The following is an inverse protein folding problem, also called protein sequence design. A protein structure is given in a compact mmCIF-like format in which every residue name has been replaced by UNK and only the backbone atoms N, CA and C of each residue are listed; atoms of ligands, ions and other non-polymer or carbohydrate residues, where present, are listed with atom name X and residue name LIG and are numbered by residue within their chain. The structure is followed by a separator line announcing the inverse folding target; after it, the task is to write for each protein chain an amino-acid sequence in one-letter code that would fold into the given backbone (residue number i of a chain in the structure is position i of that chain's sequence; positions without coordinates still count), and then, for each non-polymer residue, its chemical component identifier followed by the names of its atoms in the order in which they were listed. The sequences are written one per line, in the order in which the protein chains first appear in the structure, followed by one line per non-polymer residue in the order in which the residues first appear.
data_IF_644612894389
#
_entry.id   IF_644612894389
#
_cell.length_a   1.000
_cell.length_b   1.000
_cell.length_c   1.000
_cell.angle_alpha   90.00
_cell.angle_beta   90.00
_cell.angle_gamma   90.00
#
_symmetry.space_group_name_H-M   'P 1'
#
loop_
_entity.id
_entity.type
_entity.pdbx_description
1 polymer ?
#
# COMPACT_ATOMS: atom_id res chain seq x y z
N UNK A 1 0.92 -41.50 -21.36
CA UNK A 1 1.51 -41.08 -20.28
C UNK A 1 2.86 -41.36 -20.47
N UNK A 2 3.67 -40.14 -20.48
CA UNK A 2 4.91 -39.84 -20.24
C UNK A 2 5.86 -40.02 -19.13
N UNK A 3 6.39 -41.16 -18.86
CA UNK A 3 7.29 -41.29 -17.68
C UNK A 3 8.27 -40.15 -17.53
N UNK A 4 8.12 -38.94 -16.49
CA UNK A 4 9.07 -38.16 -16.48
C UNK A 4 9.80 -39.16 -15.66
N UNK A 5 11.08 -39.42 -16.27
CA UNK A 5 12.30 -39.17 -15.82
C UNK A 5 13.24 -38.29 -15.15
N UNK A 6 13.18 -38.85 -13.65
CA UNK A 6 13.69 -37.34 -13.05
C UNK A 6 15.00 -37.92 -13.04
N UNK A 7 15.72 -38.20 -14.37
CA UNK A 7 17.35 -37.89 -14.89
C UNK A 7 17.87 -36.58 -13.54
N UNK A 8 18.77 -37.08 -12.71
CA UNK A 8 19.55 -36.24 -11.61
C UNK A 8 21.00 -36.15 -12.81
N UNK A 9 20.65 -34.70 -12.79
CA UNK A 9 21.58 -33.71 -13.75
C UNK A 9 23.54 -34.29 -12.98
N UNK A 10 23.00 -34.55 -11.71
CA UNK A 10 24.35 -34.50 -10.77
C UNK A 10 24.64 -32.81 -10.77
N UNK A 11 24.31 -32.11 -10.42
CA UNK A 11 24.76 -30.59 -10.06
C UNK A 11 25.61 -30.44 -8.70
N UNK A 12 26.97 -29.31 -8.97
CA UNK A 12 26.71 -29.09 -7.19
C UNK A 12 26.11 -29.05 -6.22
N UNK A 13 25.06 -28.35 -6.70
CA UNK A 13 23.91 -28.71 -5.84
C UNK A 13 22.93 -29.89 -5.11
N UNK A 14 23.52 -31.22 -5.90
CA UNK A 14 23.24 -31.95 -5.40
C UNK A 14 24.11 -33.15 -4.88
N UNK A 15 25.33 -32.12 -4.44
CA UNK A 15 26.21 -32.86 -3.68
C UNK A 15 26.09 -32.24 -2.47
N UNK A 16 26.52 -32.62 -1.14
CA UNK A 16 26.79 -32.55 0.01
C UNK A 16 27.91 -31.10 -0.38
N UNK A 17 28.36 -30.66 0.93
CA UNK A 17 29.27 -29.69 1.12
C UNK A 17 30.54 -30.33 1.11
N UNK A 18 30.42 -31.46 1.81
CA UNK A 18 31.93 -32.12 1.72
C UNK A 18 32.20 -33.11 0.79
N UNK A 19 31.02 -33.80 -0.15
CA UNK A 19 31.45 -34.40 -1.45
C UNK A 19 31.70 -33.57 -2.69
N UNK A 20 31.28 -32.12 -2.23
CA UNK A 20 31.67 -31.12 -3.27
C UNK A 20 33.23 -30.65 -3.16
N UNK A 21 33.80 -30.68 -1.81
CA UNK A 21 35.26 -30.84 -1.78
C UNK A 21 36.12 -32.09 -1.93
N UNK A 22 35.25 -33.19 -1.76
CA UNK A 22 36.03 -33.94 -2.05
C UNK A 22 36.25 -34.38 -3.61
N UNK A 23 35.44 -33.88 -4.67
CA UNK A 23 35.73 -33.58 -5.99
C UNK A 23 35.75 -32.50 -6.40
N UNK A 24 36.46 -31.81 -5.81
CA UNK A 24 36.68 -30.67 -6.56
C UNK A 24 35.74 -29.70 -7.25
N UNK A 25 34.99 -29.72 -6.88
CA UNK A 25 33.29 -28.81 -7.23
C UNK A 25 33.04 -27.52 -7.07
N UNK A 26 34.29 -26.57 -6.14
CA UNK A 26 34.05 -25.32 -6.02
C UNK A 26 33.65 -24.71 -6.66
N UNK A 27 34.25 -24.40 -7.50
CA UNK A 27 34.79 -23.48 -9.28
C UNK A 27 33.34 -23.51 -9.60
N UNK A 28 32.61 -24.99 -10.00
CA UNK A 28 31.63 -25.24 -10.44
C UNK A 28 30.36 -24.36 -9.65
N UNK A 29 30.30 -24.58 -8.42
CA UNK A 29 29.55 -24.70 -7.05
C UNK A 29 28.95 -23.08 -7.64
N UNK A 30 30.53 -22.13 -7.75
CA UNK A 30 30.38 -20.71 -7.84
C UNK A 30 29.35 -20.21 -8.97
N UNK A 31 29.90 -20.97 -9.86
CA UNK A 31 29.26 -20.36 -11.43
C UNK A 31 27.90 -20.64 -11.13
N UNK A 32 27.22 -21.76 -10.56
CA UNK A 32 25.78 -22.60 -10.52
C UNK A 32 25.41 -21.42 -9.54
N UNK A 33 26.15 -21.11 -8.54
CA UNK A 33 25.19 -19.77 -8.04
C UNK A 33 24.23 -19.06 -8.52
N UNK A 34 25.71 -18.61 -9.22
CA UNK A 34 25.16 -16.67 -10.15
C UNK A 34 23.95 -16.94 -10.99
N UNK A 35 24.23 -18.56 -11.49
CA UNK A 35 23.20 -18.68 -12.45
C UNK A 35 21.82 -18.68 -12.01
N UNK A 36 22.00 -19.52 -10.97
CA UNK A 36 20.82 -20.16 -9.95
C UNK A 36 20.13 -18.35 -9.89
N UNK A 37 20.72 -17.66 -8.84
CA UNK A 37 20.49 -16.23 -9.10
C UNK A 37 19.72 -15.22 -9.83
N UNK A 38 20.10 -15.25 -11.36
CA UNK A 38 19.53 -14.96 -12.17
C UNK A 38 18.25 -15.51 -12.68
N UNK A 39 18.58 -17.01 -12.39
CA UNK A 39 17.03 -17.64 -12.78
C UNK A 39 15.80 -17.63 -11.73
N UNK A 40 16.06 -16.77 -10.22
CA UNK A 40 15.37 -17.04 -9.45
C UNK A 40 15.05 -15.68 -9.54
N UNK A 41 15.18 -14.53 -10.04
CA UNK A 41 14.84 -13.41 -10.12
C UNK A 41 13.84 -13.46 -11.64
N UNK A 42 14.29 -13.95 -12.76
CA UNK A 42 13.56 -14.16 -13.77
C UNK A 42 12.04 -14.65 -13.36
N UNK A 43 12.29 -16.01 -12.71
CA UNK A 43 11.00 -16.51 -12.01
C UNK A 43 10.69 -16.15 -11.41
N UNK A 44 10.88 -15.23 -10.24
CA UNK A 44 10.20 -14.55 -8.73
C UNK A 44 9.27 -12.87 -10.19
N UNK A 45 9.84 -12.74 -11.44
CA UNK A 45 9.09 -11.76 -12.28
C UNK A 45 8.16 -12.85 -13.19
N UNK A 46 8.36 -14.01 -13.35
CA UNK A 46 7.17 -14.78 -13.98
C UNK A 46 5.78 -14.87 -12.80
N UNK A 47 6.32 -14.87 -11.23
CA UNK A 47 5.75 -14.92 -10.70
C UNK A 47 4.66 -13.89 -10.39
N UNK A 48 5.27 -12.71 -10.22
CA UNK A 48 4.36 -11.40 -10.47
C UNK A 48 3.87 -11.25 -11.28
N UNK A 49 4.11 -11.53 -12.76
CA UNK A 49 2.85 -11.62 -13.63
C UNK A 49 2.04 -12.53 -13.71
N UNK A 50 2.54 -13.66 -13.51
CA UNK A 50 1.17 -14.61 -12.80
C UNK A 50 0.15 -13.89 -12.06
N UNK A 51 0.83 -14.09 -10.81
CA UNK A 51 -0.49 -13.34 -10.09
C UNK A 51 -0.92 -11.90 -10.32
N UNK A 52 -0.67 -11.07 -11.47
CA UNK A 52 -1.07 -9.82 -12.09
C UNK A 52 -2.38 -10.00 -12.63
N UNK A 53 -1.79 -11.57 -13.66
CA UNK A 53 -3.46 -11.81 -14.57
C UNK A 53 -4.29 -12.37 -13.66
N UNK A 54 -4.25 -13.23 -12.26
CA UNK A 54 -5.25 -13.70 -11.46
C UNK A 54 -5.77 -12.51 -10.89
N UNK A 55 -5.16 -11.41 -10.88
CA UNK A 55 -5.81 -10.64 -10.29
C UNK A 55 -6.51 -9.58 -11.02
N UNK A 56 -6.28 -9.66 -12.64
CA UNK A 56 -7.34 -9.00 -13.35
C UNK A 56 -8.51 -10.17 -13.71
N UNK A 57 -8.14 -11.36 -14.00
CA UNK A 57 -9.26 -12.20 -13.54
C UNK A 57 -10.32 -12.20 -12.45
N UNK A 58 -9.64 -11.92 -11.34
CA UNK A 58 -10.81 -12.22 -10.58
C UNK A 58 -11.81 -10.58 -10.83
N UNK A 59 -11.14 -9.46 -10.84
CA UNK A 59 -11.71 -8.29 -11.20
C UNK A 59 -12.49 -8.46 -12.20
N UNK A 60 -12.24 -9.07 -13.40
CA UNK A 60 -13.00 -9.25 -14.58
C UNK A 60 -14.56 -9.88 -14.25
N UNK A 61 -14.13 -11.44 -13.51
CA UNK A 61 -15.47 -11.80 -12.90
C UNK A 61 -16.20 -11.25 -11.93
N UNK A 62 -15.53 -10.29 -11.41
CA UNK A 62 -16.68 -9.44 -10.49
C UNK A 62 -17.53 -8.16 -11.14
N UNK A 63 -16.62 -7.74 -12.31
CA UNK A 63 -17.54 -7.17 -13.44
C UNK A 63 -18.35 -7.43 -14.54
N UNK A 64 -18.33 -8.58 -14.76
CA UNK A 64 -18.85 -9.10 -15.85
C UNK A 64 -19.44 -10.64 -15.75
N UNK A 65 -19.29 -11.07 -14.59
CA UNK A 65 -20.24 -12.34 -14.29
C UNK A 65 -21.16 -12.27 -13.55
N UNK A 66 -22.18 -11.82 -15.01
CA UNK A 66 -23.87 -11.47 -14.02
C UNK A 66 -24.62 -13.02 -14.26
N UNK A 67 -24.63 -13.64 -14.80
CA UNK A 67 -25.11 -15.04 -15.00
C UNK A 67 -24.40 -16.38 -14.65
N UNK A 68 -25.32 -17.29 -14.76
CA UNK A 68 -24.92 -18.91 -14.11
C UNK A 68 -23.46 -19.24 -14.66
N UNK A 69 -23.68 -18.95 -16.23
CA UNK A 69 -22.82 -19.59 -17.31
C UNK A 69 -21.33 -18.82 -17.52
N UNK A 70 -21.42 -17.54 -16.99
CA UNK A 70 -20.83 -16.78 -17.21
C UNK A 70 -19.86 -16.76 -15.66
N UNK A 71 -20.65 -17.08 -14.98
CA UNK A 71 -19.80 -17.27 -13.16
C UNK A 71 -19.02 -18.73 -13.87
N UNK A 72 -19.69 -19.62 -13.85
CA UNK A 72 -18.90 -21.19 -14.09
C UNK A 72 -17.57 -20.99 -14.98
N UNK A 73 -17.69 -20.17 -16.16
CA UNK A 73 -16.40 -20.04 -17.05
C UNK A 73 -15.34 -19.11 -16.30
N UNK A 74 -15.85 -18.41 -15.85
CA UNK A 74 -14.90 -17.43 -15.40
C UNK A 74 -14.39 -17.94 -13.82
N UNK A 75 -14.96 -18.95 -13.00
CA UNK A 75 -14.25 -19.49 -11.99
C UNK A 75 -13.70 -20.57 -12.03
N UNK A 76 -13.63 -21.29 -13.56
CA UNK A 76 -12.73 -22.29 -14.27
C UNK A 76 -10.85 -21.52 -14.61
N UNK A 77 -11.54 -20.22 -15.34
CA UNK A 77 -10.41 -19.27 -15.75
C UNK A 77 -9.48 -19.40 -14.72
N UNK A 78 -10.12 -18.78 -13.42
CA UNK A 78 -10.08 -18.30 -11.94
C UNK A 78 -8.84 -19.68 -11.50
N UNK A 79 -9.79 -21.05 -11.17
CA UNK A 79 -9.03 -22.00 -10.71
C UNK A 79 -7.55 -22.67 -11.40
N UNK A 80 -7.81 -22.33 -12.84
CA UNK A 80 -6.60 -22.34 -14.07
C UNK A 80 -5.41 -21.80 -13.65
N UNK A 81 -5.95 -20.28 -13.10
CA UNK A 81 -4.78 -19.20 -13.30
C UNK A 81 -4.35 -19.66 -11.40
N UNK A 82 -5.12 -19.88 -11.09
CA UNK A 82 -5.01 -20.34 -9.35
C UNK A 82 -3.81 -21.37 -9.13
N UNK A 83 -4.04 -22.28 -9.86
CA UNK A 83 -3.15 -23.47 -10.02
C UNK A 83 -1.60 -23.36 -10.84
N UNK A 84 -1.99 -22.48 -12.02
CA UNK A 84 -0.60 -22.04 -13.00
C UNK A 84 0.28 -20.75 -12.11
N UNK A 85 -0.23 -19.91 -11.03
CA UNK A 85 0.55 -19.16 -10.13
C UNK A 85 1.61 -19.71 -9.24
N UNK A 86 0.65 -21.24 -8.56
CA UNK A 86 1.26 -22.34 -7.81
C UNK A 86 2.33 -23.06 -8.04
N UNK A 87 2.14 -22.99 -9.45
CA UNK A 87 2.99 -24.43 -10.51
C UNK A 87 4.24 -22.93 -10.20
N UNK A 88 4.40 -22.04 -11.13
CA UNK A 88 5.11 -21.09 -11.41
C UNK A 88 6.27 -20.54 -9.50
N UNK A 89 5.44 -20.76 -8.72
CA UNK A 89 5.90 -20.35 -7.84
C UNK A 89 6.89 -21.55 -6.53
N UNK A 90 6.38 -22.90 -7.16
CA UNK A 90 7.17 -24.25 -6.64
C UNK A 90 8.25 -24.26 -7.61
N UNK A 91 8.13 -23.73 -8.86
CA UNK A 91 9.76 -23.73 -9.44
C UNK A 91 10.68 -22.59 -8.98
N UNK A 92 10.32 -21.57 -8.56
CA UNK A 92 11.10 -20.69 -7.78
C UNK A 92 11.26 -21.05 -6.66
N UNK A 93 10.79 -21.58 -5.31
CA UNK A 93 10.94 -22.60 -4.20
C UNK A 93 11.90 -23.94 -4.71
N UNK A 94 11.89 -24.44 -5.38
CA UNK A 94 12.97 -25.42 -6.02
C UNK A 94 13.86 -24.43 -6.60
N UNK A 95 14.53 -24.00 -6.86
CA UNK A 95 15.28 -23.17 -7.41
C UNK A 95 16.05 -22.29 -6.26
N UNK A 96 15.17 -21.92 -5.03
CA UNK A 96 15.64 -21.04 -3.88
C UNK A 96 16.17 -22.19 -3.00
N UNK A 97 15.02 -23.56 -2.88
CA UNK A 97 15.94 -24.97 -1.97
C UNK A 97 17.32 -25.10 -2.30
N UNK A 98 17.54 -25.18 -3.62
CA UNK A 98 19.06 -25.38 -4.39
C UNK A 98 19.90 -24.73 -4.46
N UNK A 99 19.65 -23.18 -4.07
CA UNK A 99 20.39 -21.87 -3.58
C UNK A 99 20.99 -22.37 -2.02
N UNK A 100 20.05 -22.62 -0.95
CA UNK A 100 20.31 -22.88 0.26
C UNK A 100 20.91 -24.11 -0.02
N UNK A 101 20.92 -24.98 -0.88
CA UNK A 101 21.86 -26.05 -0.77
C UNK A 101 23.31 -25.74 -1.26
N UNK A 102 23.81 -25.18 -2.00
CA UNK A 102 24.88 -24.38 -2.41
C UNK A 102 25.78 -23.06 -1.33
N UNK A 103 24.85 -22.67 -0.88
CA UNK A 103 25.29 -21.76 0.30
C UNK A 103 24.92 -21.86 1.66
N UNK A 104 24.12 -23.10 2.05
CA UNK A 104 24.13 -23.29 3.50
C UNK A 104 22.77 -22.47 3.75
N UNK A 105 22.92 -22.60 5.61
CA UNK A 105 21.38 -22.13 5.94
C UNK A 105 21.05 -20.65 5.78
N UNK A 106 22.13 -20.00 5.88
CA UNK A 106 22.31 -18.57 6.01
C UNK A 106 22.36 -17.83 4.40
N UNK A 107 21.63 -17.92 3.90
CA UNK A 107 21.94 -16.93 2.81
C UNK A 107 21.73 -15.39 3.22
N UNK A 108 22.86 -14.76 3.55
CA UNK A 108 23.09 -13.28 3.90
C UNK A 108 24.72 -13.58 4.64
N UNK A 109 25.33 -12.25 4.06
CA UNK A 109 25.39 -11.17 5.38
C UNK A 109 25.37 -9.84 4.28
N UNK A 110 26.49 -10.27 3.06
CA UNK A 110 26.53 -8.80 2.39
C UNK A 110 25.54 -7.98 1.70
N UNK A 111 24.72 -6.86 2.46
CA UNK A 111 23.64 -6.17 1.75
C UNK A 111 23.75 -6.01 0.57
N UNK A 112 24.92 -5.87 -0.35
CA UNK A 112 25.17 -5.44 -1.83
C UNK A 112 24.99 -7.12 -2.68
N UNK A 113 25.35 -8.41 -1.88
CA UNK A 113 24.93 -9.38 -2.46
C UNK A 113 23.22 -9.45 -2.98
N UNK A 114 23.21 -9.59 -4.39
CA UNK A 114 21.20 -9.62 -4.67
C UNK A 114 20.74 -10.71 -4.17
N UNK A 115 21.60 -12.12 -4.23
CA UNK A 115 21.06 -13.63 -3.45
C UNK A 115 20.65 -12.75 -2.05
N UNK A 116 20.68 -11.54 -1.31
CA UNK A 116 20.33 -11.51 0.08
C UNK A 116 19.08 -10.98 0.05
N UNK A 117 18.33 -10.42 -0.84
CA UNK A 117 16.74 -10.03 -1.23
C UNK A 117 16.03 -11.61 -1.22
N UNK A 118 16.47 -12.29 -1.82
CA UNK A 118 15.34 -13.84 -2.06
C UNK A 118 14.89 -14.61 -0.87
N UNK A 119 13.87 -14.83 -0.70
CA UNK A 119 12.92 -15.55 0.15
C UNK A 119 12.32 -16.72 -0.37
N UNK A 120 11.79 -17.32 0.60
CA UNK A 120 10.82 -18.78 0.23
C UNK A 120 9.88 -18.04 -0.18
N UNK A 121 9.11 -18.46 -1.19
CA UNK A 121 7.38 -17.88 -1.01
C UNK A 121 6.64 -18.81 -0.53
N UNK A 122 5.40 -18.11 0.47
CA UNK A 122 4.62 -18.72 1.25
C UNK A 122 3.41 -19.13 0.05
N UNK A 123 3.04 -20.60 -0.83
CA UNK A 123 2.35 -20.38 -1.47
C UNK A 123 0.71 -20.05 -1.43
N UNK A 124 0.29 -19.63 0.30
CA UNK A 124 -0.78 -19.21 0.78
C UNK A 124 -0.85 -17.77 0.75
N UNK A 125 0.52 -17.52 1.24
CA UNK A 125 0.25 -15.87 1.87
C UNK A 125 0.72 -15.09 0.83
N UNK A 126 1.57 -15.48 -0.11
CA UNK A 126 2.71 -14.13 -1.02
C UNK A 126 2.21 -13.95 -2.38
N UNK A 127 1.15 -14.96 -2.47
CA UNK A 127 0.41 -15.15 -4.13
C UNK A 127 -0.61 -14.71 -4.12
N UNK A 128 -0.95 -13.46 -3.41
CA UNK A 128 -2.31 -12.68 -2.84
C UNK A 128 -2.08 -11.11 -3.56
N UNK A 129 -2.33 -10.46 -4.58
CA UNK A 129 -2.18 -9.11 -4.68
C UNK A 129 -3.63 -8.70 -3.94
N UNK A 130 -3.14 -7.43 -3.13
CA UNK A 130 -3.74 -6.36 -2.49
C UNK A 130 -4.46 -5.83 -3.35
N UNK A 131 -6.19 -5.60 -3.37
CA UNK A 131 -6.82 -5.34 -4.36
C UNK A 131 -6.36 -3.93 -4.64
N UNK A 132 -5.82 -4.44 -6.03
CA UNK A 132 -5.76 -2.83 -7.00
C UNK A 132 -6.53 -2.24 -7.21
N UNK A 133 -7.72 -1.93 -7.57
CA UNK A 133 -9.23 -1.24 -7.73
C UNK A 133 -8.80 -0.46 -6.07
N UNK A 134 -9.57 -0.93 -5.36
CA UNK A 134 -9.95 -0.62 -3.86
C UNK A 134 -8.65 0.48 -3.27
N UNK A 135 -9.29 1.95 -3.09
CA UNK A 135 -8.08 2.37 -2.20
C UNK A 135 -8.38 1.96 -1.15
N UNK A 136 -6.98 2.47 -0.40
CA UNK A 136 -6.71 2.40 1.31
C UNK A 136 -7.72 2.62 2.30
N UNK A 137 -8.67 1.60 2.92
CA UNK A 137 -9.32 1.93 3.75
C UNK A 137 -9.22 2.55 5.29
N UNK A 138 -9.53 3.57 5.85
CA UNK A 138 -8.92 3.26 7.35
C UNK A 138 -9.20 2.44 7.86
N UNK A 139 -7.65 1.57 8.29
CA UNK A 139 -8.06 0.25 9.28
C UNK A 139 -6.93 -0.94 8.45
N UNK A 140 -6.24 -0.64 6.89
CA UNK A 140 -5.48 -1.14 6.76
C UNK A 140 -4.00 -0.98 6.58
N UNK A 141 -3.74 -0.51 7.95
CA UNK A 141 -2.28 -0.18 8.27
C UNK A 141 -1.56 -1.10 8.41
N UNK A 142 -2.52 -2.74 8.59
CA UNK A 142 -1.49 -3.97 8.70
C UNK A 142 -1.29 -4.24 7.15
N UNK A 143 -2.02 -3.97 6.57
CA UNK A 143 -1.79 -4.60 5.06
C UNK A 143 -0.30 -4.71 4.56
N UNK A 144 0.30 -5.41 4.87
CA UNK A 144 1.81 -5.60 4.72
C UNK A 144 1.71 -6.86 3.00
N UNK A 145 1.87 -5.85 1.94
CA UNK A 145 2.03 -6.60 0.46
C UNK A 145 3.07 -8.17 0.82
N UNK A 146 2.67 -8.72 0.47
CA UNK A 146 3.60 -10.04 0.27
C UNK A 146 5.01 -9.27 -0.53
N UNK A 147 6.00 -10.00 0.20
CA UNK A 147 7.19 -9.80 -0.05
C UNK A 147 8.09 -9.54 -1.71
N UNK A 148 7.52 -10.34 -2.24
CA UNK A 148 7.88 -10.64 -3.41
C UNK A 148 7.52 -9.34 -4.64
N UNK A 149 6.76 -8.20 -4.16
CA UNK A 149 7.07 -7.08 -4.09
C UNK A 149 7.56 -5.51 -4.17
N UNK A 150 8.31 -6.30 -3.03
CA UNK A 150 9.31 -5.23 -2.08
C UNK A 150 10.78 -5.27 -2.72
N UNK A 151 11.06 -6.36 -3.34
CA UNK A 151 12.40 -6.56 -3.69
C UNK A 151 13.17 -5.44 -4.21
N UNK A 152 13.90 -4.37 -3.99
CA UNK A 152 15.02 -3.91 -4.56
C UNK A 152 15.61 -3.72 -5.97
N UNK A 153 14.60 -3.11 -6.91
CA UNK A 153 14.89 -2.11 -8.24
C UNK A 153 13.73 -1.15 -8.19
N UNK A 154 14.14 -0.12 -8.70
CA UNK A 154 12.69 0.40 -9.55
C UNK A 154 11.72 0.04 -9.69
N UNK A 155 10.45 0.64 -9.28
CA UNK A 155 8.85 0.06 -9.36
C UNK A 155 8.75 -0.93 -10.58
N UNK A 156 8.71 -1.90 -10.75
CA UNK A 156 8.82 -2.43 -11.81
C UNK A 156 7.38 -2.45 -12.56
N UNK A 157 7.35 -1.91 -13.76
CA UNK A 157 6.19 -1.88 -14.60
C UNK A 157 5.03 -1.17 -14.22
N UNK A 158 3.59 -0.16 -15.00
CA UNK A 158 3.10 0.68 -14.68
C UNK A 158 2.21 0.32 -13.60
N UNK A 159 1.74 -1.10 -13.04
CA UNK A 159 1.10 -1.91 -12.49
C UNK A 159 1.35 -0.84 -10.83
N UNK A 160 2.70 -0.86 -10.20
CA UNK A 160 2.99 -0.40 -9.15
C UNK A 160 3.33 1.17 -9.18
N UNK A 161 3.77 1.84 -10.19
CA UNK A 161 3.17 2.95 -10.78
C UNK A 161 2.15 3.71 -10.43
N UNK A 162 1.17 2.95 -11.31
CA UNK A 162 -0.21 2.92 -10.55
C UNK A 162 -0.72 3.34 -9.94
N UNK A 163 -0.77 2.26 -8.58
CA UNK A 163 -0.57 2.31 -7.45
C UNK A 163 -0.03 3.12 -7.02
N UNK A 164 1.23 3.65 -7.24
CA UNK A 164 1.86 4.82 -6.04
C UNK A 164 0.77 6.23 -6.59
N UNK A 165 0.35 6.42 -7.99
CA UNK A 165 0.06 7.11 -8.22
C UNK A 165 -1.65 7.67 -7.90
N UNK A 166 -1.82 6.71 -7.46
CA UNK A 166 -3.75 6.55 -6.74
C UNK A 166 -3.32 6.51 -5.61
N UNK A 167 -2.26 6.15 -5.11
CA UNK A 167 -1.73 6.47 -3.23
C UNK A 167 -1.54 8.08 -3.29
N UNK A 168 -0.90 8.28 -4.18
CA UNK A 168 -0.60 9.67 -3.81
C UNK A 168 -1.30 11.26 -4.06
N UNK A 169 -2.38 10.65 -5.05
CA UNK A 169 -3.50 11.40 -5.50
C UNK A 169 -4.56 11.22 -4.21
N UNK A 170 -4.78 10.49 -3.75
CA UNK A 170 -5.41 10.40 -2.65
C UNK A 170 -4.74 10.57 -1.50
N UNK A 171 -3.77 11.21 -1.28
CA UNK A 171 -2.65 12.15 -0.21
C UNK A 171 -2.75 12.93 -0.33
N UNK A 172 -2.97 14.01 -1.60
CA UNK A 172 -3.50 14.86 -2.08
C UNK A 172 -4.97 15.26 -2.29
N UNK A 173 -5.80 14.40 -2.08
CA UNK A 173 -7.07 14.79 -1.77
C UNK A 173 -7.47 15.19 -0.32
N UNK A 174 -6.89 14.15 0.92
CA UNK A 174 -6.69 14.18 2.04
C UNK A 174 -5.87 15.80 2.67
N UNK A 175 -5.26 15.59 2.00
CA UNK A 175 -4.42 17.36 1.89
C UNK A 175 -5.42 18.44 1.83
N UNK A 176 -6.26 18.54 0.57
CA UNK A 176 -6.60 19.79 0.34
C UNK A 176 -8.09 19.86 0.82
N UNK A 177 -8.35 18.38 1.16
CA UNK A 177 -10.18 18.44 1.97
C UNK A 177 -9.50 19.13 3.91
N UNK A 178 -8.79 19.11 4.17
CA UNK A 178 -8.01 19.24 5.34
C UNK A 178 -8.19 20.87 5.39
N UNK A 179 -7.35 21.52 4.04
CA UNK A 179 -6.89 22.66 4.04
C UNK A 179 -8.07 23.44 3.70
N UNK A 180 -9.01 22.81 3.08
CA UNK A 180 -10.39 23.19 3.05
C UNK A 180 -10.91 23.58 4.47
N UNK A 181 -11.26 22.78 5.08
CA UNK A 181 -11.55 22.65 6.73
C UNK A 181 -10.76 23.72 7.26
N UNK A 182 -9.95 23.95 7.32
CA UNK A 182 -9.33 25.17 8.17
C UNK A 182 -9.83 26.37 7.88
N UNK A 183 -9.95 26.74 6.10
CA UNK A 183 -10.18 27.78 5.52
C UNK A 183 -11.50 27.92 6.20
N UNK A 184 -12.20 27.26 6.05
CA UNK A 184 -14.00 27.26 6.68
C UNK A 184 -13.62 27.26 7.98
N UNK A 185 -13.61 26.68 9.36
CA UNK A 185 -12.98 26.93 10.51
C UNK A 185 -12.74 28.69 10.35
N UNK A 186 -11.65 29.19 10.02
CA UNK A 186 -11.02 30.33 9.48
C UNK A 186 -12.29 31.32 9.01
N UNK A 187 -12.81 30.97 8.18
CA UNK A 187 -14.01 31.86 7.44
C UNK A 187 -15.20 31.80 8.47
N UNK A 188 -15.72 30.73 9.26
CA UNK A 188 -16.78 30.64 10.41
C UNK A 188 -16.10 32.05 11.39
N UNK A 189 -15.31 31.72 12.01
CA UNK A 189 -14.69 31.99 13.31
C UNK A 189 -14.72 33.90 13.12
N UNK A 190 -14.45 34.50 11.64
CA UNK A 190 -14.16 35.85 10.87
C UNK A 190 -15.41 36.13 10.67
N UNK A 191 -16.65 35.65 10.35
CA UNK A 191 -17.79 35.89 10.10
C UNK A 191 -18.79 36.18 11.25
N UNK A 192 -18.74 35.52 12.22
CA UNK A 192 -19.32 34.98 13.12
C UNK A 192 -18.94 37.02 14.43
N UNK A 193 -17.71 36.52 14.55
CA UNK A 193 -17.03 37.93 14.93
C UNK A 193 -17.60 39.32 14.44
N UNK A 194 -17.39 39.18 12.74
CA UNK A 194 -17.75 40.67 12.44
C UNK A 194 -19.43 40.69 12.36
N UNK A 195 -20.11 39.32 12.39
CA UNK A 195 -21.73 39.46 12.83
C UNK A 195 -21.61 40.43 13.88
N UNK A 196 -21.51 39.50 15.20
CA UNK A 196 -21.28 40.00 16.76
C UNK A 196 -20.70 41.69 16.96
N UNK A 197 -19.90 41.80 15.62
CA UNK A 197 -19.55 43.49 16.11
C UNK A 197 -20.51 44.26 15.36
N UNK A 198 -21.28 43.75 13.94
CA UNK A 198 -22.00 44.74 14.11
C UNK A 198 -23.60 44.75 14.69
N UNK A 199 -24.46 43.55 14.93
CA UNK A 199 -24.86 43.32 16.10
C UNK A 199 -24.70 44.48 17.56
N UNK A 200 -23.63 44.23 17.66
CA UNK A 200 -23.09 45.21 18.99
C UNK A 200 -23.59 46.92 18.48
N UNK A 201 -22.69 47.03 17.42
CA UNK A 201 -23.00 48.43 16.66
C UNK A 201 -24.74 48.96 16.52
N UNK A 202 -25.60 47.91 16.60
CA UNK A 202 -26.85 48.19 16.10
C UNK A 202 -27.47 48.30 17.09
N UNK A 203 -27.18 47.71 18.04
CA UNK A 203 -27.48 47.49 19.54
C UNK A 203 -27.30 49.26 20.19
N UNK A 204 -25.85 49.72 20.39
CA UNK A 204 -25.04 51.24 20.42
C UNK A 204 -26.01 52.03 19.78
N UNK A 205 -26.65 51.91 18.20
CA UNK A 205 -27.37 53.24 17.68
C UNK A 205 -28.42 53.12 18.04
N UNK A 206 -29.64 52.14 18.43
CA UNK A 206 -30.57 51.97 18.83
C UNK A 206 -30.98 52.56 20.25
N UNK A 207 -32.12 53.64 20.37
CA UNK A 207 -32.75 54.52 21.26
C UNK A 207 -33.74 53.20 22.00
N UNK A 208 -34.39 52.04 20.88
CA UNK A 208 -35.88 51.72 21.30
C UNK A 208 -35.20 50.10 22.43
N UNK A 209 -35.88 50.29 23.58
CA UNK A 209 -35.38 49.20 24.48
C UNK A 209 -35.43 47.82 23.87
N UNK A 210 -36.45 47.59 23.34
CA UNK A 210 -36.94 46.20 22.88
C UNK A 210 -35.81 46.02 21.58
N UNK A 211 -35.91 47.13 20.34
CA UNK A 211 -34.73 46.57 19.54
C UNK A 211 -33.31 46.49 19.51
N UNK A 212 -32.63 47.11 21.14
CA UNK A 212 -31.78 47.33 21.44
C UNK A 212 -31.18 45.72 22.31
N UNK A 213 -32.37 45.58 22.97
CA UNK A 213 -32.28 44.17 23.88
C UNK A 213 -32.01 42.54 22.73
N UNK A 214 -32.86 43.11 21.46
CA UNK A 214 -33.24 42.13 20.31
C UNK A 214 -31.39 42.23 19.90
N UNK A 215 -30.76 43.00 19.49
CA UNK A 215 -29.66 43.58 18.62
C UNK A 215 -28.55 42.82 19.89
N UNK A 216 -28.29 43.35 21.30
CA UNK A 216 -28.37 42.74 22.00
C UNK A 216 -27.93 40.99 22.04
N UNK A 217 -28.83 40.16 21.94
CA UNK A 217 -28.88 38.72 22.04
C UNK A 217 -28.36 38.04 20.92
N UNK A 218 -28.73 38.58 19.94
CA UNK A 218 -28.26 38.41 18.32
C UNK A 218 -26.40 38.39 18.60
N UNK A 219 -25.83 40.00 18.85
CA UNK A 219 -24.25 40.28 19.59
C UNK A 219 -23.80 38.31 20.37
N UNK A 220 -24.82 38.73 21.46
CA UNK A 220 -24.55 37.39 22.42
C UNK A 220 -24.21 36.00 21.56
N UNK A 221 -25.37 35.53 20.99
CA UNK A 221 -25.76 34.38 19.82
C UNK A 221 -24.09 34.19 18.87
N UNK A 222 -23.66 35.62 18.36
CA UNK A 222 -22.69 35.74 16.87
C UNK A 222 -21.62 35.02 17.99
N UNK A 223 -21.41 36.00 18.95
CA UNK A 223 -20.01 35.83 19.87
C UNK A 223 -20.00 34.18 20.33
N UNK A 224 -20.78 33.59 20.81
CA UNK A 224 -21.00 32.00 21.13
C UNK A 224 -20.47 31.53 20.28
N UNK A 225 -20.80 31.21 18.50
CA UNK A 225 -20.82 30.66 17.44
C UNK A 225 -19.41 30.18 17.12
N UNK A 226 -18.77 31.87 17.62
CA UNK A 226 -17.11 32.52 17.00
C UNK A 226 -16.19 31.67 18.50
N UNK A 227 -16.47 31.96 19.33
CA UNK A 227 -15.95 30.91 20.57
C UNK A 227 -16.00 29.61 20.35
N UNK A 228 -16.95 28.67 20.13
CA UNK A 228 -17.16 27.56 19.70
C UNK A 228 -16.51 26.88 18.47
N UNK A 229 -16.54 27.63 17.86
CA UNK A 229 -15.61 27.13 16.35
C UNK A 229 -14.80 27.58 16.76
N UNK A 230 -13.71 28.67 17.16
CA UNK A 230 -12.54 28.73 17.81
C UNK A 230 -11.72 27.51 18.53
N UNK A 231 -12.52 27.15 19.82
CA UNK A 231 -11.90 26.17 20.64
C UNK A 231 -12.42 24.31 19.47
N UNK A 232 -12.82 24.33 18.97
CA UNK A 232 -13.01 23.47 17.80
C UNK A 232 -11.65 23.46 16.94
N UNK A 233 -11.48 24.72 16.80
CA UNK A 233 -10.44 24.17 15.54
C UNK A 233 -9.27 24.33 16.31
N UNK A 234 -9.03 24.86 17.42
CA UNK A 234 -7.93 24.75 18.40
C UNK A 234 -7.65 23.44 18.94
N UNK A 235 -9.14 22.60 19.37
CA UNK A 235 -9.02 21.13 19.44
C UNK A 235 -7.87 19.98 18.33
N UNK A 236 -8.63 20.65 16.90
CA UNK A 236 -8.57 20.03 16.04
C UNK A 236 -7.04 20.17 15.28
N UNK A 237 -5.92 21.23 16.34
CA UNK A 237 -4.96 21.53 15.56
C UNK A 237 -3.84 21.03 16.41
N UNK A 238 -2.46 20.21 15.70
CA UNK A 238 -1.59 20.07 16.73
C UNK A 238 -1.21 21.21 17.43
N UNK A 239 -0.77 20.97 18.31
CA UNK A 239 0.06 21.79 19.44
C UNK A 239 1.65 23.25 18.88
N UNK A 240 1.59 23.70 19.32
CA UNK A 240 2.55 24.80 18.66
C UNK A 240 2.05 25.14 17.02
N UNK A 241 1.52 25.05 16.70
CA UNK A 241 1.11 25.73 14.82
C UNK A 241 0.30 26.92 14.81
N UNK A 242 0.89 28.14 14.12
CA UNK A 242 0.23 29.45 13.94
C UNK A 242 -0.82 28.96 13.58
N UNK A 243 -2.36 29.91 14.17
CA UNK A 243 -3.41 29.74 13.42
C UNK A 243 -3.48 29.86 11.28
N UNK A 244 -2.19 31.18 11.51
CA UNK A 244 -3.04 31.43 9.64
C UNK A 244 -1.68 30.76 9.19
N UNK A 245 -0.88 30.17 9.57
CA UNK A 245 -0.06 29.12 8.56
C UNK A 245 -1.51 27.96 7.73
N UNK A 246 -1.41 27.78 6.54
CA UNK A 246 -2.22 26.87 5.77
C UNK A 246 -0.99 25.79 6.01
N UNK A 247 -1.29 24.55 6.54
CA UNK A 247 -0.18 23.38 6.47
C UNK A 247 -0.94 22.39 7.02
N UNK A 248 -0.82 21.12 6.51
CA UNK A 248 -1.55 19.79 6.32
C UNK A 248 -0.40 18.81 7.60
N UNK A 249 0.49 18.99 7.19
CA UNK A 249 1.37 19.03 8.56
C UNK A 249 1.11 18.49 10.53
N UNK A 250 0.03 19.41 10.24
CA UNK A 250 -0.64 20.20 11.67
C UNK A 250 -1.72 19.87 12.21
N UNK A 251 -2.80 18.95 11.32
CA UNK A 251 -3.65 18.09 11.89
C UNK A 251 -3.15 17.13 12.88
N UNK A 252 -3.13 17.10 13.99
CA UNK A 252 -3.19 15.70 14.92
C UNK A 252 -3.32 14.72 14.37
N UNK A 253 -2.42 13.50 14.26
CA UNK A 253 -2.85 12.40 13.55
C UNK A 253 -3.80 11.65 14.33
N UNK A 254 -4.86 10.82 13.83
CA UNK A 254 -5.69 9.74 14.83
C UNK A 254 -4.88 8.81 15.44
#
# INVERSE_FOLDING_TARGET
MAQKVDEVLGLPSDFSSDDRKLYQLELLADYEVRLRVGQAFDQLDRVREAVKHLAAYIEEKKENAHSVADNTKSQDVTKFSVSYCQRVARRYNYIYDRLLALRGETLTIDPSDPASRLRRIDLTKDLKIANLKVAREQGDRHRSGSWIWWNGKQPAQDVDRAQWFRAWQEKLRYDEAVNILCAEFRATIRGSAELARLWQAAAERSTVPGERAYALQHHAMFTRMSNACQGAYDEARADGVDPDTVDQSKVSAP
#
